data_IF_687662264756
#
_entry.id   IF_687662264756
#
_cell.length_a   1.000
_cell.length_b   1.000
_cell.length_c   1.000
_cell.angle_alpha   90.00
_cell.angle_beta   90.00
_cell.angle_gamma   90.00
#
_symmetry.space_group_name_H-M   'P 1'
#
loop_
_entity.id
_entity.type
_entity.pdbx_description
1 polymer ?
#
# COMPACT_ATOMS: atom_id res chain seq x y z
N UNK A 1 19.45 -21.81 16.83
CA UNK A 1 18.18 -21.49 16.73
C UNK A 1 17.31 -22.00 15.23
N UNK A 2 17.32 -23.06 14.97
CA UNK A 2 16.66 -23.38 13.34
C UNK A 2 15.32 -23.00 13.47
N UNK A 3 14.44 -22.29 12.40
CA UNK A 3 13.50 -21.63 11.59
C UNK A 3 12.62 -22.70 12.37
N UNK A 4 12.67 -23.75 12.49
CA UNK A 4 11.35 -24.79 13.21
C UNK A 4 11.30 -24.16 14.32
N UNK A 5 12.32 -23.99 15.26
CA UNK A 5 12.01 -23.18 16.58
C UNK A 5 11.18 -22.17 16.43
N UNK A 6 11.63 -21.35 16.21
CA UNK A 6 10.66 -19.70 15.81
C UNK A 6 9.25 -19.94 14.82
N UNK A 7 9.45 -20.51 14.15
CA UNK A 7 7.56 -20.57 13.60
C UNK A 7 6.85 -21.63 14.20
N UNK A 8 7.72 -22.67 15.28
CA UNK A 8 6.71 -23.00 16.25
C UNK A 8 6.52 -22.50 17.54
N UNK A 9 7.26 -21.61 17.89
CA UNK A 9 7.55 -20.44 19.29
C UNK A 9 6.04 -19.63 18.65
N UNK A 10 5.94 -19.05 17.56
CA UNK A 10 5.08 -18.12 16.55
C UNK A 10 3.40 -18.83 16.57
N UNK A 11 4.00 -19.93 16.20
CA UNK A 11 2.19 -20.96 15.95
C UNK A 11 1.89 -20.51 17.76
N UNK A 12 2.70 -21.60 18.48
CA UNK A 12 1.79 -21.56 19.86
C UNK A 12 1.29 -20.15 20.32
N UNK A 13 2.06 -18.91 20.35
CA UNK A 13 1.68 -17.51 20.60
C UNK A 13 0.22 -17.42 19.56
N UNK A 14 0.39 -17.63 18.81
CA UNK A 14 -1.06 -17.28 17.48
C UNK A 14 -2.41 -18.10 18.47
N UNK A 15 -2.04 -19.84 18.55
CA UNK A 15 -2.48 -20.62 19.45
C UNK A 15 -3.30 -19.73 20.67
N UNK A 16 -2.61 -19.50 21.63
CA UNK A 16 -3.11 -18.89 22.83
C UNK A 16 -3.57 -17.41 22.56
N UNK A 17 -3.95 -16.49 21.48
CA UNK A 17 -4.46 -15.69 21.17
C UNK A 17 -5.64 -16.04 20.75
N UNK A 18 -5.82 -17.12 19.83
CA UNK A 18 -7.05 -17.45 20.00
C UNK A 18 -7.64 -18.13 20.61
N UNK A 19 -7.26 -19.20 21.61
CA UNK A 19 -7.50 -19.77 22.85
C UNK A 19 -8.56 -18.51 23.77
N UNK A 20 -7.86 -17.53 23.88
CA UNK A 20 -8.31 -16.53 24.38
C UNK A 20 -9.91 -16.13 24.39
N UNK A 21 -10.17 -16.32 23.23
CA UNK A 21 -11.77 -16.33 23.15
C UNK A 21 -11.91 -15.20 21.59
N UNK A 22 -13.38 -16.00 20.85
CA UNK A 22 -13.87 -15.40 19.04
C UNK A 22 -14.09 -13.81 19.23
N UNK A 23 -14.70 -13.46 21.08
CA UNK A 23 -15.14 -12.29 20.80
C UNK A 23 -14.03 -11.09 20.70
N UNK A 24 -12.47 -11.44 20.59
CA UNK A 24 -11.58 -10.28 20.30
C UNK A 24 -11.52 -10.73 18.53
N UNK A 25 -12.43 -11.50 17.40
CA UNK A 25 -12.39 -11.41 16.23
C UNK A 25 -12.47 -9.99 15.67
N UNK A 26 -14.07 -9.80 16.07
CA UNK A 26 -14.58 -8.45 15.35
C UNK A 26 -14.04 -7.37 15.60
N UNK A 27 -12.81 -7.15 16.95
CA UNK A 27 -11.74 -6.26 16.89
C UNK A 27 -11.01 -6.25 16.17
N UNK A 28 -10.15 -7.19 16.29
CA UNK A 28 -9.03 -7.59 15.30
C UNK A 28 -9.65 -7.68 14.05
N UNK A 29 -10.43 -7.94 13.47
CA UNK A 29 -11.02 -7.52 12.22
C UNK A 29 -10.92 -5.79 11.88
N UNK A 30 -11.42 -5.47 12.45
CA UNK A 30 -11.73 -3.66 12.71
C UNK A 30 -10.23 -3.34 12.83
N UNK A 31 -9.73 -3.51 13.60
CA UNK A 31 -7.76 -3.40 13.68
C UNK A 31 -6.96 -3.71 12.38
N UNK A 32 -7.63 -4.93 11.91
CA UNK A 32 -7.08 -5.29 10.46
C UNK A 32 -7.52 -4.47 9.62
N UNK A 33 -8.84 -4.49 9.53
CA UNK A 33 -9.24 -3.57 7.99
C UNK A 33 -8.87 -1.97 8.02
N UNK A 34 -8.00 -1.30 9.20
CA UNK A 34 -7.72 -0.54 9.16
C UNK A 34 -5.96 -0.61 8.34
N UNK A 35 -5.58 -1.82 8.29
CA UNK A 35 -4.30 -1.73 7.40
C UNK A 35 -4.79 -2.45 5.81
N UNK A 36 -5.45 -2.02 5.63
CA UNK A 36 -5.73 -2.71 4.11
C UNK A 36 -5.60 -1.49 2.90
N UNK A 37 -4.89 -1.76 1.72
CA UNK A 37 -5.07 -1.14 0.34
C UNK A 37 -6.13 -0.42 0.54
N UNK A 38 -7.06 -1.04 0.43
CA UNK A 38 -8.50 -0.43 0.27
C UNK A 38 -8.95 1.18 1.31
N UNK A 39 -8.17 0.59 2.35
CA UNK A 39 -8.28 2.06 3.40
C UNK A 39 -7.85 2.95 3.10
N UNK A 40 -6.58 2.95 3.00
CA UNK A 40 -5.63 3.94 2.58
C UNK A 40 -5.77 4.36 1.41
N UNK A 41 -6.45 3.75 0.05
CA UNK A 41 -6.81 4.40 -1.14
C UNK A 41 -8.01 5.36 -0.80
N UNK A 42 -8.87 4.94 0.25
CA UNK A 42 -9.42 6.03 0.44
C UNK A 42 -9.52 7.28 1.40
N UNK A 43 -8.78 7.07 2.23
CA UNK A 43 -8.29 8.15 3.33
C UNK A 43 -7.46 8.80 2.77
N UNK A 44 -6.51 8.35 1.72
CA UNK A 44 -5.32 9.74 1.08
C UNK A 44 -5.90 10.52 0.35
N UNK A 45 -7.06 9.91 -0.56
CA UNK A 45 -7.37 11.17 -1.53
C UNK A 45 -8.20 12.09 -0.73
N UNK A 46 -8.97 11.25 0.43
CA UNK A 46 -9.39 12.19 1.15
C UNK A 46 -8.48 13.71 2.18
N UNK A 47 -7.27 13.26 2.42
CA UNK A 47 -6.84 14.21 2.85
C UNK A 47 -6.13 14.82 1.46
N UNK A 48 -6.16 14.57 0.88
CA UNK A 48 -5.36 15.62 -0.61
C UNK A 48 -6.18 16.16 -1.10
N UNK A 49 -7.34 15.76 -1.61
CA UNK A 49 -9.24 16.88 -1.85
C UNK A 49 -9.24 17.73 -1.32
N UNK A 50 -9.60 17.06 0.51
CA UNK A 50 -10.38 18.06 1.65
C UNK A 50 -9.91 18.58 2.50
N UNK A 51 -8.42 18.29 2.71
CA UNK A 51 -7.52 19.48 3.74
C UNK A 51 -6.23 19.87 3.60
N UNK A 52 -5.39 18.50 3.30
CA UNK A 52 -3.82 19.28 2.58
C UNK A 52 -3.70 18.27 1.59
N UNK A 53 -3.53 18.84 0.36
CA UNK A 53 -2.93 18.64 -0.97
C UNK A 53 -1.96 17.72 -0.92
N UNK A 54 -1.21 18.75 -0.05
CA UNK A 54 0.82 18.07 0.09
C UNK A 54 0.86 16.80 0.87
N UNK A 55 0.02 16.94 1.89
CA UNK A 55 -0.14 15.87 2.78
C UNK A 55 -0.70 14.54 2.06
N UNK A 56 -1.81 14.82 1.38
CA UNK A 56 -2.58 13.48 0.96
C UNK A 56 -1.43 12.78 -0.38
N UNK A 57 -0.97 13.75 -0.65
CA UNK A 57 0.34 13.55 -1.93
C UNK A 57 1.21 12.81 -1.42
N UNK A 58 1.91 13.35 -0.27
CA UNK A 58 2.96 12.34 0.13
C UNK A 58 2.26 11.08 0.81
N UNK A 59 1.24 10.70 1.60
CA UNK A 59 0.82 9.21 1.79
C UNK A 59 0.28 8.53 0.42
N UNK A 60 0.32 8.85 -0.59
CA UNK A 60 0.24 8.28 -2.01
C UNK A 60 1.46 7.69 -2.08
N UNK A 61 2.70 8.38 -2.10
CA UNK A 61 3.87 8.33 -2.73
C UNK A 61 4.84 7.12 -1.61
N UNK A 62 4.58 7.77 -0.48
CA UNK A 62 5.16 6.90 0.71
C UNK A 62 4.26 6.03 0.35
N UNK A 63 3.22 5.67 0.90
CA UNK A 63 2.26 3.92 0.49
C UNK A 63 2.51 3.15 -0.30
N UNK A 64 2.94 4.04 -1.67
CA UNK A 64 3.58 3.05 -3.20
C UNK A 64 5.06 2.74 -2.97
N UNK A 65 6.18 3.62 -2.47
CA UNK A 65 7.36 2.89 -1.99
C UNK A 65 7.56 2.02 -1.24
N UNK A 66 6.63 2.08 0.25
CA UNK A 66 6.29 1.08 1.26
C UNK A 66 6.29 -0.26 0.16
N UNK A 67 4.69 -0.54 -0.26
CA UNK A 67 4.22 -1.37 -0.97
C UNK A 67 5.95 -2.19 -1.78
N UNK A 68 6.23 -1.01 -2.80
CA UNK A 68 7.05 -1.85 -3.46
C UNK A 68 8.22 -2.36 -2.88
N UNK A 69 8.89 -2.21 -1.61
CA UNK A 69 9.94 -2.32 -0.32
C UNK A 69 9.07 -3.85 0.03
N UNK A 70 7.83 -3.55 0.25
CA UNK A 70 7.64 -4.47 0.91
C UNK A 70 7.23 -6.14 0.26
N UNK A 71 6.97 -5.99 -1.21
CA UNK A 71 6.95 -7.30 -2.29
C UNK A 71 8.68 -7.72 -2.31
N UNK A 72 9.28 -6.55 -2.49
CA UNK A 72 11.05 -6.66 -2.79
C UNK A 72 11.44 -7.86 -1.86
N UNK A 73 10.94 -7.44 -0.71
CA UNK A 73 11.70 -8.16 0.82
C UNK A 73 10.85 -9.42 1.15
N UNK A 74 9.58 -9.51 0.75
CA UNK A 74 8.45 -10.47 1.11
C UNK A 74 9.21 -11.96 -0.73
N UNK A 75 9.78 -11.60 -1.53
CA UNK A 75 10.17 -12.15 -2.25
C UNK A 75 11.48 -12.32 -2.00
N UNK A 76 12.55 -12.13 -1.25
CA UNK A 76 13.79 -11.85 -0.84
C UNK A 76 13.79 -13.10 0.53
N UNK A 77 12.45 -13.00 1.19
CA UNK A 77 12.88 -14.13 1.95
C UNK A 77 12.00 -15.03 1.69
N UNK A 78 11.07 -15.22 0.89
CA UNK A 78 10.23 -16.01 0.09
C UNK A 78 9.81 -17.10 1.59
N UNK A 79 9.23 -16.70 2.75
CA UNK A 79 8.78 -17.30 4.32
C UNK A 79 7.19 -17.67 3.83
N UNK A 80 7.01 -18.43 4.83
CA UNK A 80 5.60 -19.65 4.44
C UNK A 80 4.89 -18.06 5.69
N UNK A 81 3.49 -18.52 5.29
CA UNK A 81 2.42 -17.96 6.81
C UNK A 81 2.40 -19.03 7.56
N UNK A 82 1.73 -18.94 8.69
CA UNK A 82 1.26 -19.55 9.99
C UNK A 82 0.50 -20.99 8.95
N UNK A 83 -0.67 -20.70 8.39
CA UNK A 83 -1.28 -21.36 7.95
C UNK A 83 -0.81 -22.18 6.94
N UNK A 84 0.36 -21.91 6.18
CA UNK A 84 1.04 -22.44 5.39
C UNK A 84 1.55 -23.54 6.02
N UNK A 85 2.28 -23.32 7.05
CA UNK A 85 3.27 -23.99 7.41
C UNK A 85 2.81 -24.84 8.73
N UNK A 86 1.72 -24.58 8.88
CA UNK A 86 0.96 -25.61 9.93
C UNK A 86 -0.67 -25.44 9.74
N UNK A 87 -1.12 -26.83 9.59
CA UNK A 87 -2.68 -26.86 9.30
C UNK A 87 -3.35 -26.44 10.61
N UNK A 88 -2.76 -26.73 11.74
CA UNK A 88 -3.06 -26.10 13.32
C UNK A 88 -3.63 -24.76 13.59
N UNK A 89 -2.80 -24.07 12.48
CA UNK A 89 -3.59 -22.61 13.21
C UNK A 89 -4.54 -22.09 12.15
N UNK A 90 -5.46 -21.67 12.85
CA UNK A 90 -6.83 -20.61 12.10
C UNK A 90 -6.53 -19.54 11.60
N UNK A 91 -6.60 -19.44 10.04
CA UNK A 91 -6.61 -17.98 9.10
C UNK A 91 -8.28 -17.75 9.42
N UNK A 92 -8.32 -16.37 9.43
CA UNK A 92 -9.54 -15.62 9.60
C UNK A 92 -9.80 -14.98 8.54
N UNK A 93 -8.48 -14.87 7.56
CA UNK A 93 -8.22 -14.30 6.11
C UNK A 93 -7.07 -14.79 5.37
N UNK A 94 -7.75 -14.78 4.10
CA UNK A 94 -7.10 -15.25 2.54
C UNK A 94 -6.02 -14.47 2.93
N UNK A 95 -4.62 -15.14 2.37
CA UNK A 95 -3.73 -14.03 1.89
C UNK A 95 -2.18 -14.92 1.26
N UNK A 96 -2.07 -14.21 -0.12
CA UNK A 96 -1.64 -15.41 -1.59
C UNK A 96 -0.15 -15.05 -1.33
N UNK A 97 0.45 -13.63 -0.56
CA UNK A 97 2.02 -13.43 -0.61
C UNK A 97 2.74 -13.88 0.41
N UNK A 98 3.97 -14.09 0.34
CA UNK A 98 4.99 -14.58 1.32
C UNK A 98 4.30 -13.85 2.80
N UNK A 99 4.96 -14.58 3.79
CA UNK A 99 4.96 -13.77 5.22
C UNK A 99 5.39 -12.74 5.61
N UNK A 100 6.64 -12.86 5.69
CA UNK A 100 7.86 -11.64 5.81
C UNK A 100 8.42 -10.53 4.48
N UNK A 101 8.21 -9.79 4.69
CA UNK A 101 7.49 -8.53 6.44
C UNK A 101 5.88 -8.55 6.28
N UNK A 102 5.22 -8.31 7.28
CA UNK A 102 4.07 -8.18 6.83
C UNK A 102 3.83 -6.41 6.56
N UNK A 103 2.83 -6.89 5.60
CA UNK A 103 2.70 -5.54 4.83
C UNK A 103 1.68 -4.79 5.82
N UNK A 104 0.76 -4.96 6.60
CA UNK A 104 0.09 -3.83 7.11
C UNK A 104 0.70 -3.42 8.29
N UNK A 105 1.85 -4.64 8.93
CA UNK A 105 2.41 -3.64 9.80
C UNK A 105 3.81 -2.28 9.56
N UNK A 106 4.08 -2.99 8.52
CA UNK A 106 4.77 -2.07 7.85
C UNK A 106 4.23 -0.61 6.85
N UNK A 107 3.13 -0.89 6.49
CA UNK A 107 2.26 0.37 6.12
C UNK A 107 1.74 1.31 7.07
N UNK A 108 1.65 0.54 8.44
CA UNK A 108 0.56 1.27 8.86
C UNK A 108 1.49 2.13 9.79
N UNK A 109 2.93 2.06 10.50
CA UNK A 109 4.15 2.93 10.16
C UNK A 109 4.24 4.13 8.79
N UNK A 110 4.38 4.11 8.25
CA UNK A 110 4.61 4.59 6.88
C UNK A 110 3.21 5.62 6.98
N UNK A 111 2.50 5.51 6.92
CA UNK A 111 0.33 5.82 7.07
C UNK A 111 0.55 6.39 8.08
N UNK A 112 0.33 6.26 8.95
CA UNK A 112 0.07 6.29 10.55
C UNK A 112 1.08 7.22 10.75
N UNK A 113 2.39 7.17 10.94
CA UNK A 113 3.46 8.11 11.01
C UNK A 113 3.39 9.25 10.07
N UNK A 114 3.05 9.62 8.82
CA UNK A 114 3.18 10.24 7.65
C UNK A 114 1.76 11.43 8.19
N UNK A 115 0.77 10.87 8.65
CA UNK A 115 -0.58 11.38 9.04
C UNK A 115 -0.58 12.13 10.26
N UNK A 116 0.10 11.60 11.64
CA UNK A 116 0.95 11.89 13.00
C UNK A 116 2.02 13.25 12.53
N UNK A 117 2.49 12.98 11.28
CA UNK A 117 3.81 13.94 11.40
C UNK A 117 2.55 15.70 10.85
N UNK A 118 1.90 15.34 10.33
CA UNK A 118 1.05 16.05 9.41
C UNK A 118 -0.09 17.07 10.25
N UNK A 119 -0.34 16.35 11.64
CA UNK A 119 -1.30 16.56 12.78
C UNK A 119 -0.34 17.56 13.71
N UNK A 120 0.78 17.24 13.30
CA UNK A 120 1.94 18.19 14.48
C UNK A 120 1.48 18.01 15.66
N UNK A 121 0.82 17.12 16.27
CA UNK A 121 0.31 17.63 17.92
C UNK A 121 1.06 15.98 18.48
N UNK A 122 0.94 16.46 19.83
CA UNK A 122 1.69 14.85 20.38
C UNK A 122 0.44 13.45 20.72
N UNK A 123 -0.71 13.87 21.18
CA UNK A 123 -1.88 13.09 20.94
C UNK A 123 -2.00 12.41 19.40
N UNK A 124 -1.46 12.99 18.16
CA UNK A 124 -1.73 12.15 17.17
C UNK A 124 -0.61 11.56 16.63
N UNK A 125 0.26 11.47 17.49
CA UNK A 125 1.93 10.15 17.67
C UNK A 125 0.93 9.09 18.37
N UNK A 126 0.33 9.32 19.74
CA UNK A 126 0.03 8.51 20.39
C UNK A 126 -1.20 7.94 19.85
N UNK A 127 -1.78 7.98 19.11
CA UNK A 127 -3.15 7.60 18.49
C UNK A 127 -2.07 6.68 17.18
N UNK A 128 -1.60 7.16 16.32
CA UNK A 128 -1.04 6.62 15.49
C UNK A 128 -0.07 4.87 16.15
N UNK A 129 0.54 5.09 17.05
CA UNK A 129 1.35 4.40 17.77
C UNK A 129 0.76 3.25 17.79
N UNK A 130 -0.75 3.42 18.85
CA UNK A 130 -1.92 2.60 19.23
C UNK A 130 -2.63 1.98 17.93
N UNK A 131 -2.59 2.88 17.03
CA UNK A 131 -3.04 2.11 15.39
C UNK A 131 -1.84 1.30 15.30
N UNK A 132 -0.26 1.21 14.87
CA UNK A 132 0.16 0.67 14.25
C UNK A 132 0.67 -0.88 15.09
N UNK A 133 0.41 -1.10 16.34
CA UNK A 133 0.78 -1.86 17.60
C UNK A 133 -0.68 -2.77 17.15
N UNK A 134 -1.90 -2.18 17.32
CA UNK A 134 -3.00 -2.88 17.42
C UNK A 134 -3.34 -3.68 15.53
N UNK A 135 -2.79 -2.99 14.68
CA UNK A 135 -3.13 -3.34 13.34
C UNK A 135 -1.96 -4.98 13.18
N UNK A 136 -0.65 -4.69 13.79
CA UNK A 136 0.36 -5.93 13.68
C UNK A 136 -0.24 -6.90 14.78
N UNK A 137 -0.91 -6.29 15.88
CA UNK A 137 -1.48 -7.60 16.71
C UNK A 137 -2.69 -8.28 16.08
N UNK A 138 -3.56 -7.87 15.30
CA UNK A 138 -4.35 -8.23 14.44
C UNK A 138 -4.07 -9.26 13.57
N UNK A 139 -3.29 -8.76 12.88
CA UNK A 139 -2.71 -10.03 11.70
C UNK A 139 -1.96 -11.28 12.91
N UNK A 140 -1.26 -11.22 13.87
CA UNK A 140 -0.80 -12.02 14.82
C UNK A 140 -2.04 -12.94 14.86
N UNK A 141 -3.23 -12.53 15.50
CA UNK A 141 -4.56 -13.17 16.34
C UNK A 141 -5.04 -13.70 14.73
N UNK A 142 -5.42 -13.40 13.59
CA UNK A 142 -6.16 -13.62 12.41
C UNK A 142 -5.18 -14.32 11.70
N UNK A 143 -3.92 -15.00 12.46
CA UNK A 143 -3.16 -16.32 12.15
C UNK A 143 -3.00 -16.23 10.25
N UNK A 144 -2.41 -15.46 10.26
CA UNK A 144 -2.08 -14.84 8.85
C UNK A 144 -0.18 -14.24 9.19
N UNK A 145 0.14 -13.69 9.73
CA UNK A 145 1.36 -13.97 10.43
C UNK A 145 2.07 -14.16 11.47
N UNK A 146 3.38 -14.69 11.13
CA UNK A 146 3.98 -15.11 12.82
C UNK A 146 4.25 -13.64 13.53
N UNK A 147 4.43 -13.65 14.95
CA UNK A 147 5.36 -12.11 15.76
C UNK A 147 6.83 -12.00 14.76
N UNK A 148 7.50 -12.68 14.38
CA UNK A 148 8.34 -11.86 13.53
C UNK A 148 8.42 -11.24 12.54
N UNK A 149 7.50 -11.68 11.51
CA UNK A 149 6.83 -10.86 10.40
C UNK A 149 6.39 -9.36 11.06
N UNK A 150 5.76 -9.55 12.02
CA UNK A 150 5.37 -7.84 12.42
C UNK A 150 6.00 -7.43 13.03
N UNK A 151 6.90 -7.81 13.78
CA UNK A 151 8.05 -6.65 13.72
C UNK A 151 9.53 -6.42 13.02
N UNK A 152 9.56 -6.90 11.78
CA UNK A 152 10.43 -6.82 10.47
C UNK A 152 9.80 -6.00 9.83
N UNK A 153 8.02 -5.82 9.66
CA UNK A 153 7.04 -5.26 9.21
C UNK A 153 7.11 -3.51 9.91
N UNK A 154 7.11 -3.57 10.60
CA UNK A 154 7.26 -2.38 11.55
C UNK A 154 9.21 -1.33 11.66
N UNK A 155 9.79 -2.26 11.54
CA UNK A 155 11.44 -2.05 11.56
C UNK A 155 11.94 -1.55 10.51
N UNK A 156 11.33 -2.42 9.22
CA UNK A 156 11.24 -1.64 8.06
C UNK A 156 10.50 -0.54 7.26
N UNK A 157 9.26 -1.08 7.95
CA UNK A 157 8.61 0.31 7.76
C UNK A 157 9.40 1.65 8.66
N UNK A 158 9.78 1.92 9.88
CA UNK A 158 10.47 3.09 10.28
C UNK A 158 11.77 3.49 9.64
N UNK A 159 12.40 2.61 8.87
CA UNK A 159 13.96 2.69 8.66
C UNK A 159 13.24 3.62 7.08
N UNK A 160 12.25 2.96 6.43
CA UNK A 160 11.86 3.34 5.35
C UNK A 160 11.20 4.63 5.40
N UNK A 161 10.00 4.97 6.52
CA UNK A 161 9.55 6.19 6.87
C UNK A 161 10.35 7.16 6.48
N UNK A 162 11.63 7.21 7.78
CA UNK A 162 12.81 7.66 8.53
C UNK A 162 13.74 8.68 6.66
N UNK A 163 13.61 7.29 6.06
CA UNK A 163 14.28 7.18 4.68
C UNK A 163 13.70 8.44 3.95
N UNK A 164 12.33 8.18 3.70
CA UNK A 164 11.57 8.66 3.00
C UNK A 164 11.57 10.32 3.31
N UNK A 165 11.36 10.62 4.63
CA UNK A 165 11.26 11.89 5.01
C UNK A 165 12.46 12.56 4.75
N UNK A 166 13.92 12.22 4.92
CA UNK A 166 15.25 12.45 4.38
C UNK A 166 15.00 12.90 2.92
N UNK A 167 14.82 11.98 2.10
CA UNK A 167 14.61 12.29 0.66
C UNK A 167 13.75 12.84 -0.22
N UNK A 168 12.42 13.22 0.50
CA UNK A 168 11.27 14.37 0.00
C UNK A 168 12.05 15.14 -0.41
N UNK A 169 12.58 16.42 0.47
CA UNK A 169 12.87 17.57 -0.15
C UNK A 169 14.08 17.36 -0.90
N UNK A 170 15.23 16.97 -1.30
CA UNK A 170 16.34 16.64 -2.13
C UNK A 170 15.60 16.38 -3.70
N UNK A 171 14.80 15.16 -3.25
CA UNK A 171 14.18 14.82 -4.48
C UNK A 171 13.01 15.69 -5.44
N UNK A 172 12.29 16.31 -4.40
CA UNK A 172 11.27 17.85 -5.13
C UNK A 172 12.19 18.12 -5.58
N UNK A 173 13.19 18.56 -5.12
CA UNK A 173 14.16 20.07 -5.52
C UNK A 173 14.71 19.97 -6.89
N UNK A 174 15.38 18.85 -6.78
CA UNK A 174 15.51 18.52 -8.04
C UNK A 174 15.20 17.57 -9.20
N UNK A 175 13.49 17.13 -8.91
CA UNK A 175 12.49 17.25 -9.99
C UNK A 175 11.84 18.66 -10.26
N UNK A 176 11.75 19.89 -9.32
CA UNK A 176 11.66 20.90 -10.11
C UNK A 176 12.28 21.86 -11.19
N UNK A 177 13.83 21.21 -10.84
CA UNK A 177 14.51 21.88 -11.89
C UNK A 177 14.40 21.24 -13.40
N UNK A 178 13.86 20.04 -13.57
CA UNK A 178 13.47 19.50 -14.41
C UNK A 178 12.08 19.89 -15.64
N UNK A 179 12.23 20.09 -16.79
CA UNK A 179 11.15 19.79 -17.67
C UNK A 179 10.12 19.03 -17.11
N UNK A 180 9.10 19.02 -17.53
CA UNK A 180 7.99 18.17 -17.51
C UNK A 180 7.96 16.85 -18.23
N UNK A 181 8.32 16.81 -19.12
CA UNK A 181 8.76 15.88 -20.05
C UNK A 181 9.70 14.94 -19.27
N UNK A 182 10.45 15.52 -18.81
CA UNK A 182 11.86 15.29 -18.04
C UNK A 182 11.47 14.34 -16.72
N UNK A 183 10.54 15.18 -16.15
CA UNK A 183 10.02 14.34 -14.96
C UNK A 183 9.00 13.53 -15.18
N UNK A 184 8.09 13.36 -16.00
CA UNK A 184 7.37 12.11 -16.29
C UNK A 184 8.46 11.20 -16.91
N UNK A 185 9.56 11.33 -18.20
CA UNK A 185 10.59 10.19 -17.80
C UNK A 185 11.07 9.66 -16.68
N UNK A 186 11.63 10.81 -15.99
CA UNK A 186 11.98 9.78 -14.86
C UNK A 186 11.46 8.86 -13.81
N UNK A 187 10.32 9.77 -13.62
CA UNK A 187 9.23 8.96 -12.98
C UNK A 187 8.77 7.17 -13.07
N UNK A 188 8.53 7.76 -14.85
CA UNK A 188 8.22 6.20 -15.42
C UNK A 188 9.17 5.26 -15.31
N UNK A 189 10.96 6.18 -15.46
CA UNK A 189 12.13 5.07 -15.34
C UNK A 189 12.23 4.32 -13.79
N UNK A 190 11.55 5.29 -12.93
CA UNK A 190 11.21 5.02 -11.88
C UNK A 190 10.48 3.69 -11.72
N UNK A 191 9.11 3.96 -12.20
CA UNK A 191 8.31 2.74 -11.45
C UNK A 191 8.70 1.59 -12.79
N UNK A 192 9.02 1.42 -13.86
CA UNK A 192 9.63 0.21 -14.51
C UNK A 192 11.09 -0.24 -13.80
N UNK A 193 11.99 1.00 -13.12
CA UNK A 193 12.61 0.30 -12.46
C UNK A 193 12.15 -0.74 -11.04
N UNK A 194 11.17 -0.25 -11.07
CA UNK A 194 10.45 -1.14 -9.27
C UNK A 194 9.96 -2.26 -10.07
N UNK A 195 9.31 -2.37 -11.44
CA UNK A 195 8.46 -3.84 -11.77
C UNK A 195 9.99 -5.15 -12.09
N UNK A 196 11.37 -3.88 -12.61
CA UNK A 196 12.29 -4.61 -13.28
C UNK A 196 13.46 -5.13 -12.15
N UNK A 197 13.34 -4.42 -10.67
CA UNK A 197 13.47 -5.54 -9.60
C UNK A 197 12.89 -6.58 -8.74
N UNK A 198 11.33 -6.32 -9.14
CA UNK A 198 10.75 -7.40 -8.80
C UNK A 198 10.52 -8.93 -9.38
N UNK A 199 10.80 -8.51 -11.10
CA UNK A 199 11.56 -9.44 -12.01
C UNK A 199 12.59 -10.53 -11.68
N UNK A 200 13.95 -9.30 -11.41
CA UNK A 200 14.97 -9.51 -10.90
C UNK A 200 14.71 -10.73 -9.74
N UNK A 201 14.46 -10.19 -8.39
CA UNK A 201 14.25 -10.59 -7.43
C UNK A 201 13.75 -12.45 -7.62
N UNK A 202 12.50 -12.08 -8.53
CA UNK A 202 11.87 -13.57 -8.71
C UNK A 202 12.87 -14.08 -9.34
N UNK A 203 13.15 -13.70 -10.36
CA UNK A 203 14.18 -14.49 -11.52
C UNK A 203 15.51 -15.29 -10.74
N UNK A 204 15.91 -14.49 -9.21
CA UNK A 204 16.96 -15.16 -8.37
C UNK A 204 16.28 -15.85 -7.41
N UNK A 205 15.45 -16.24 -7.40
CA UNK A 205 14.65 -17.87 -6.78
C UNK A 205 15.03 -19.54 -7.66
N UNK A 206 15.46 -19.56 -9.10
CA UNK A 206 15.92 -20.11 -9.90
C UNK A 206 14.84 -21.22 -10.09
N UNK A 207 15.10 -22.19 -9.53
CA UNK A 207 14.12 -23.33 -9.83
C UNK A 207 13.51 -23.42 -8.41
N UNK A 208 13.14 -22.77 -7.35
CA UNK A 208 12.81 -22.76 -6.07
C UNK A 208 11.14 -22.76 -6.48
N UNK A 209 10.65 -24.22 -5.89
CA UNK A 209 9.09 -24.00 -5.58
C UNK A 209 8.31 -23.91 -4.90
N UNK A 210 6.94 -23.52 -4.82
CA UNK A 210 6.23 -23.50 -3.06
C UNK A 210 6.39 -25.25 -2.62
N UNK A 211 6.73 -25.25 -1.31
CA UNK A 211 6.56 -26.27 -1.04
C UNK A 211 5.23 -27.16 -1.02
N UNK A 212 4.91 -28.83 -1.18
CA UNK A 212 3.69 -29.18 -1.43
C UNK A 212 2.73 -28.80 -0.19
N UNK A 213 3.43 -28.85 1.31
CA UNK A 213 2.81 -28.77 2.24
C UNK A 213 2.37 -27.37 2.45
N UNK A 214 2.85 -26.42 1.62
CA UNK A 214 2.48 -25.18 2.22
C UNK A 214 1.29 -24.79 1.22
N UNK A 215 0.87 -25.43 -0.07
CA UNK A 215 -0.13 -25.47 -1.09
C UNK A 215 -1.13 -26.18 -0.19
N UNK A 216 -0.94 -27.38 0.54
CA UNK A 216 -1.58 -28.33 1.06
C UNK A 216 -2.17 -27.89 2.45
N UNK A 217 -1.61 -26.80 3.15
CA UNK A 217 -2.56 -26.86 4.62
C UNK A 217 -2.92 -25.23 4.02
N UNK A 218 -2.33 -24.49 3.16
CA UNK A 218 -3.46 -23.09 2.80
C UNK A 218 -4.35 -23.14 1.95
N UNK A 219 -4.84 -24.54 1.58
CA UNK A 219 -5.96 -24.97 0.65
C UNK A 219 -6.86 -25.62 1.80
N UNK A 220 -6.61 -26.41 2.87
CA UNK A 220 -7.27 -26.40 4.31
C UNK A 220 -7.47 -25.36 4.47
N UNK A 221 -7.25 -24.08 4.69
CA UNK A 221 -7.99 -22.57 5.17
C UNK A 221 -8.52 -22.51 4.32
N UNK A 222 -8.19 -22.12 3.31
CA UNK A 222 -9.16 -21.59 1.97
C UNK A 222 -8.91 -22.14 0.59
N UNK A 223 -10.05 -23.27 0.77
CA UNK A 223 -9.90 -23.93 -1.06
C UNK A 223 -10.09 -23.28 -2.28
N UNK A 224 -10.76 -22.34 -2.35
CA UNK A 224 -10.72 -21.21 -3.49
C UNK A 224 -10.09 -20.30 -3.90
N UNK A 225 -8.78 -20.25 -2.68
CA UNK A 225 -7.88 -18.68 -2.50
C UNK A 225 -6.28 -19.35 -3.03
N UNK A 226 -6.28 -19.94 -3.96
CA UNK A 226 -4.96 -20.35 -4.17
C UNK A 226 -3.78 -19.48 -3.93
N UNK A 227 -2.63 -19.47 -3.03
CA UNK A 227 -1.52 -18.66 -2.70
C UNK A 227 -0.46 -18.96 -3.89
N UNK A 228 0.03 -17.90 -4.34
CA UNK A 228 0.73 -16.62 -5.46
C UNK A 228 1.62 -16.02 -4.84
N UNK A 229 2.26 -16.25 -4.12
CA UNK A 229 3.48 -15.47 -3.92
C UNK A 229 4.11 -14.95 -4.58
N UNK A 230 4.53 -15.14 -5.92
CA UNK A 230 5.40 -14.69 -6.79
C UNK A 230 4.72 -14.01 -8.01
N UNK A 231 3.17 -13.39 -7.58
CA UNK A 231 2.17 -12.84 -8.44
C UNK A 231 2.94 -11.60 -8.71
N UNK A 232 3.29 -10.84 -10.41
CA UNK A 232 3.42 -9.75 -10.07
C UNK A 232 2.17 -8.74 -10.51
N UNK A 233 1.69 -9.00 -10.13
CA UNK A 233 -0.06 -7.77 -10.57
C UNK A 233 0.37 -7.03 -9.14
N UNK A 234 0.61 -7.04 -7.69
CA UNK A 234 0.68 -6.22 -7.06
C UNK A 234 1.87 -5.17 -7.00
N UNK A 235 2.78 -6.37 -7.99
CA UNK A 235 4.18 -4.83 -8.40
C UNK A 235 3.99 -3.81 -9.12
N UNK A 236 3.28 -4.70 -10.24
CA UNK A 236 2.84 -3.84 -11.65
C UNK A 236 1.73 -2.71 -11.04
N UNK A 237 0.80 -2.93 -10.34
CA UNK A 237 0.03 -2.13 -9.79
C UNK A 237 0.58 -1.16 -8.79
N UNK A 238 1.52 -1.16 -8.28
CA UNK A 238 1.97 -0.16 -6.99
C UNK A 238 2.99 1.15 -8.23
N UNK A 239 3.84 0.15 -8.94
CA UNK A 239 4.71 1.05 -9.94
C UNK A 239 3.93 1.82 -11.18
N UNK A 240 2.77 1.45 -11.16
CA UNK A 240 1.51 1.99 -12.14
C UNK A 240 1.18 3.51 -11.10
N UNK A 241 0.43 3.09 -10.13
CA UNK A 241 -0.07 3.76 -8.96
C UNK A 241 1.13 4.62 -8.40
N UNK A 242 2.21 4.67 -8.43
CA UNK A 242 3.89 5.49 -8.24
C UNK A 242 3.55 6.37 -9.49
N UNK A 243 4.03 6.37 -10.59
CA UNK A 243 3.52 6.61 -12.21
C UNK A 243 2.67 7.41 -11.71
N UNK A 244 1.07 7.24 -11.64
CA UNK A 244 0.05 8.08 -11.71
C UNK A 244 0.16 9.15 -11.17
N UNK A 245 0.23 9.00 -9.71
CA UNK A 245 -0.03 10.04 -8.18
C UNK A 245 2.28 11.13 -9.05
N UNK A 246 2.41 10.53 -9.46
CA UNK A 246 3.75 11.43 -9.96
C UNK A 246 3.74 12.15 -10.81
N UNK A 247 3.53 11.79 -12.10
CA UNK A 247 2.94 12.70 -13.45
C UNK A 247 2.26 13.28 -13.28
N UNK A 248 0.60 13.03 -12.92
CA UNK A 248 -0.46 13.44 -12.17
C UNK A 248 0.01 15.21 -11.56
N UNK A 249 0.70 14.59 -10.15
CA UNK A 249 1.37 16.09 -9.24
C UNK A 249 1.95 17.36 -10.08
N UNK A 250 3.09 16.33 -10.86
CA UNK A 250 4.15 17.56 -11.43
C UNK A 250 3.58 17.95 -12.89
N UNK A 251 2.42 17.43 -13.08
CA UNK A 251 1.55 18.46 -14.34
C UNK A 251 0.71 19.43 -13.41
N UNK A 252 -0.05 18.84 -12.44
CA UNK A 252 -0.60 20.00 -11.36
C UNK A 252 0.24 21.14 -10.90
N UNK A 253 1.24 20.76 -10.53
CA UNK A 253 2.27 21.52 -10.39
C UNK A 253 2.54 22.94 -10.95
N UNK A 254 2.82 22.49 -12.30
CA UNK A 254 3.24 23.43 -13.39
C UNK A 254 2.08 23.73 -13.61
N UNK A 255 0.62 23.76 -13.56
CA UNK A 255 -0.61 24.39 -13.88
C UNK A 255 -0.85 25.30 -12.82
N UNK A 256 -0.25 25.08 -11.59
CA UNK A 256 -0.39 26.19 -10.51
C UNK A 256 -0.73 25.64 -9.07
N UNK A 257 -1.14 24.07 -9.48
CA UNK A 257 -1.57 23.42 -7.92
C UNK A 257 -3.11 23.87 -7.46
N UNK A 258 -3.56 23.21 -6.50
CA UNK A 258 -4.62 24.30 -5.71
C UNK A 258 -4.92 24.38 -4.35
N UNK A 259 -5.74 24.37 -3.85
CA UNK A 259 -6.27 24.81 -2.39
C UNK A 259 -6.96 24.33 -2.40
N UNK A 260 -6.83 23.27 -1.04
CA UNK A 260 -7.70 22.10 -0.67
C UNK A 260 -8.83 22.70 0.27
N UNK A 261 -8.49 23.99 0.81
CA UNK A 261 -9.26 24.63 1.91
C UNK A 261 -10.65 24.92 0.90
N UNK A 262 -11.80 25.56 1.57
CA UNK A 262 -13.12 25.33 1.36
C UNK A 262 -14.26 25.31 2.37
N UNK A 263 -15.04 25.22 2.43
CA UNK A 263 -16.41 25.24 3.53
C UNK A 263 -16.39 23.50 3.56
N UNK A 264 -17.06 22.89 4.64
CA UNK A 264 -17.64 21.42 4.59
C UNK A 264 -18.19 20.80 3.40
N UNK A 265 -18.95 21.49 2.71
CA UNK A 265 -19.82 20.85 1.37
C UNK A 265 -18.93 21.17 0.61
N UNK A 266 -18.04 22.02 -0.01
CA UNK A 266 -16.94 22.08 -0.99
C UNK A 266 -16.00 20.50 -1.40
N UNK A 267 -15.55 20.73 0.58
CA UNK A 267 -14.85 19.72 1.03
C UNK A 267 -15.56 18.07 0.44
N UNK A 268 -16.82 17.48 0.96
CA UNK A 268 -17.25 16.62 0.65
C UNK A 268 -17.90 16.28 -0.61
N UNK A 269 -18.14 17.64 -1.22
CA UNK A 269 -18.57 17.79 -2.62
C UNK A 269 -17.13 16.94 -3.81
N UNK A 270 -15.94 17.66 -3.46
CA UNK A 270 -14.69 17.30 -3.76
C UNK A 270 -14.46 15.66 -3.73
N UNK A 271 -14.93 15.68 -2.86
CA UNK A 271 -14.09 13.76 -2.22
C UNK A 271 -15.08 13.27 -3.33
N UNK A 272 -16.43 13.50 -3.54
CA UNK A 272 -17.51 12.34 -3.94
C UNK A 272 -17.38 12.79 -5.17
N UNK A 273 -16.92 13.86 -5.83
CA UNK A 273 -16.34 13.71 -7.27
C UNK A 273 -15.11 13.04 -7.54
N UNK A 274 -14.25 13.40 -6.98
CA UNK A 274 -13.07 12.49 -7.25
C UNK A 274 -13.25 10.88 -7.09
N UNK A 275 -14.24 10.41 -5.97
CA UNK A 275 -14.20 9.13 -5.46
C UNK A 275 -15.19 8.69 -6.90
N UNK A 276 -15.83 9.09 -7.27
CA UNK A 276 -16.89 8.80 -8.61
C UNK A 276 -16.37 8.43 -9.20
N UNK A 277 -15.34 9.60 -10.06
CA UNK A 277 -14.44 9.51 -11.44
C UNK A 277 -13.70 7.94 -11.11
N UNK A 278 -12.94 7.90 -9.74
CA UNK A 278 -11.76 6.85 -9.52
C UNK A 278 -12.30 5.76 -9.38
N UNK A 279 -13.53 5.51 -8.98
CA UNK A 279 -14.43 4.32 -9.20
C UNK A 279 -14.91 3.60 -10.35
N UNK A 280 -14.76 5.10 -11.77
CA UNK A 280 -15.47 4.98 -12.41
C UNK A 280 -14.53 4.78 -13.93
N UNK A 281 -12.88 4.92 -13.56
CA UNK A 281 -11.82 4.49 -13.95
C UNK A 281 -11.81 2.79 -13.49
N UNK A 282 -11.69 2.77 -12.18
CA UNK A 282 -11.07 1.12 -11.79
C UNK A 282 -11.79 0.67 -12.30
N UNK A 283 -13.15 0.20 -11.71
CA UNK A 283 -14.12 -1.06 -12.38
C UNK A 283 -14.62 -0.59 -13.92
N UNK A 284 -14.62 0.64 -14.60
CA UNK A 284 -15.00 0.25 -16.08
C UNK A 284 -13.91 -0.11 -16.87
N UNK A 285 -12.79 0.18 -16.42
CA UNK A 285 -11.27 -0.59 -16.92
C UNK A 285 -11.29 -2.02 -16.43
N UNK A 286 -11.34 -2.09 -15.28
CA UNK A 286 -11.52 -3.68 -14.80
C UNK A 286 -12.82 -4.48 -15.57
N UNK A 287 -13.59 -4.04 -16.05
CA UNK A 287 -14.83 -4.77 -16.69
C UNK A 287 -14.21 -5.40 -18.18
N UNK A 288 -13.41 -4.57 -18.88
CA UNK A 288 -12.70 -5.10 -20.20
C UNK A 288 -11.29 -4.97 -20.65
N UNK A 289 -10.67 -4.89 -19.28
CA UNK A 289 -9.43 -5.19 -19.46
C UNK A 289 -8.83 -6.87 -18.92
N UNK A 290 -8.59 -7.81 -19.51
CA UNK A 290 -7.87 -9.15 -19.57
C UNK A 290 -7.49 -9.14 -17.50
N UNK A 291 -7.68 -10.13 -16.79
CA UNK A 291 -6.91 -10.55 -15.77
C UNK A 291 -5.98 -11.68 -15.81
N UNK A 292 -4.73 -11.48 -15.80
CA UNK A 292 -4.09 -12.60 -16.16
C UNK A 292 -2.54 -12.00 -14.94
N UNK A 293 -1.63 -12.77 -15.39
CA UNK A 293 -0.17 -12.17 -15.55
C UNK A 293 0.51 -12.93 -16.65
N UNK A 294 -0.12 -12.59 -18.01
CA UNK A 294 0.82 -12.46 -19.11
C UNK A 294 0.94 -10.97 -19.71
N UNK A 295 1.99 -10.50 -20.37
CA UNK A 295 1.99 -9.51 -20.63
C UNK A 295 0.78 -8.32 -21.30
N UNK A 296 -0.32 -8.88 -21.74
CA UNK A 296 -1.43 -8.05 -21.67
C UNK A 296 -1.91 -7.76 -21.05
N UNK A 297 -2.51 -8.56 -20.08
CA UNK A 297 -2.91 -8.29 -18.98
C UNK A 297 -2.18 -7.04 -17.82
N UNK A 298 -0.85 -7.11 -17.46
CA UNK A 298 -0.07 -6.75 -16.92
C UNK A 298 0.33 -5.36 -17.69
N UNK A 299 0.34 -5.20 -18.78
CA UNK A 299 0.62 -3.59 -19.00
C UNK A 299 -1.01 -3.04 -19.07
N UNK A 300 -2.41 -3.47 -19.21
CA UNK A 300 -3.30 -2.88 -19.36
C UNK A 300 -3.76 -2.60 -17.80
N UNK A 301 -3.34 -3.56 -16.84
CA UNK A 301 -3.18 -3.43 -15.34
C UNK A 301 -2.51 -1.75 -15.07
N UNK A 302 -1.30 -1.88 -15.61
CA UNK A 302 -0.36 -0.99 -15.41
C UNK A 302 -0.65 0.27 -15.84
N UNK A 303 -1.67 0.99 -17.14
CA UNK A 303 -2.21 1.71 -17.87
C UNK A 303 -3.41 2.13 -17.23
N UNK A 304 -4.24 1.03 -16.19
CA UNK A 304 -5.62 1.23 -15.25
C UNK A 304 -4.96 2.11 -14.24
N UNK A 305 -3.79 1.49 -13.19
CA UNK A 305 -3.24 1.94 -12.23
C UNK A 305 -2.90 3.50 -11.94
N UNK A 306 -2.22 3.54 -13.36
CA UNK A 306 -1.38 4.98 -13.93
C UNK A 306 -2.68 5.88 -14.22
N UNK A 307 -3.52 5.34 -14.47
CA UNK A 307 -4.66 6.53 -14.50
C UNK A 307 -5.66 6.86 -13.27
N UNK A 308 -5.62 5.80 -12.31
CA UNK A 308 -6.11 6.30 -11.01
C UNK A 308 -5.37 7.01 -10.52
N UNK A 309 -4.00 7.04 -10.25
CA UNK A 309 -3.30 7.61 -9.94
C UNK A 309 -2.97 9.38 -10.41
N UNK A 310 -3.34 9.29 -11.86
CA UNK A 310 -3.13 10.30 -12.47
C UNK A 310 -4.76 11.00 -12.32
N UNK A 311 -5.28 10.68 -11.99
CA UNK A 311 -7.28 10.91 -12.11
C UNK A 311 -7.15 11.99 -10.31
N UNK A 312 -6.41 10.86 -9.26
CA UNK A 312 -5.95 11.43 -8.07
C UNK A 312 -5.43 12.56 -7.87
N UNK A 313 -4.61 12.82 -8.85
CA UNK A 313 -3.53 14.21 -8.34
C UNK A 313 -3.13 15.23 -9.36
N UNK A 314 -4.29 14.88 -10.27
CA UNK A 314 -4.45 16.08 -11.36
C UNK A 314 -5.87 16.32 -12.04
N UNK A 315 -6.28 15.36 -12.68
CA UNK A 315 -7.49 15.65 -13.43
C UNK A 315 -8.89 15.76 -12.59
N UNK A 316 -8.72 14.89 -11.26
CA UNK A 316 -10.34 15.66 -10.05
C UNK A 316 -9.65 16.82 -9.59
N UNK A 317 -8.50 17.19 -9.13
CA UNK A 317 -8.16 18.66 -8.92
C UNK A 317 -8.24 19.94 -9.73
N UNK A 318 -8.38 19.47 -11.38
CA UNK A 318 -8.70 20.52 -12.37
C UNK A 318 -10.09 20.69 -12.20
N UNK A 319 -11.15 19.67 -12.14
CA UNK A 319 -12.49 19.55 -12.21
C UNK A 319 -12.60 20.34 -11.05
N UNK A 320 -11.92 20.13 -9.69
CA UNK A 320 -12.89 21.15 -8.92
C UNK A 320 -12.57 22.22 -8.61
N UNK A 321 -11.42 22.90 -9.67
CA UNK A 321 -11.00 24.61 -10.17
C UNK A 321 -12.11 24.93 -11.04
N UNK A 322 -12.44 23.73 -12.11
CA UNK A 322 -13.74 24.46 -13.03
C UNK A 322 -14.88 24.47 -12.67
N UNK A 323 -15.11 23.84 -11.44
CA UNK A 323 -16.65 23.62 -10.77
C UNK A 323 -16.69 24.80 -9.80
N UNK A 324 -15.47 25.39 -9.36
CA UNK A 324 -15.29 26.27 -8.52
C UNK A 324 -15.25 25.61 -6.89
N UNK A 325 -15.24 24.45 -7.06
CA UNK A 325 -15.05 23.99 -5.43
C UNK A 325 -13.99 23.99 -4.67
N UNK A 326 -12.38 24.49 -5.72
CA UNK A 326 -11.52 24.83 -5.35
C UNK A 326 -10.95 26.14 -5.92
N UNK A 327 -9.98 26.61 -5.43
CA UNK A 327 -9.31 27.59 -6.18
C UNK A 327 -7.57 27.25 -6.38
N UNK A 328 -7.18 28.23 -7.70
CA UNK A 328 -6.20 27.46 -7.81
C UNK A 328 -4.77 28.41 -6.65
N UNK A 329 -4.09 27.83 -6.58
CA UNK A 329 -2.79 28.38 -5.79
C UNK A 329 -2.12 29.40 -5.87
N UNK A 330 -2.20 30.30 -5.75
CA UNK A 330 -1.50 31.29 -5.98
C UNK A 330 -0.02 30.89 -6.17
N UNK A 331 1.15 31.04 -6.42
CA UNK A 331 2.93 29.96 -6.85
C UNK A 331 2.89 30.63 -5.29
N UNK A 332 3.31 29.49 -4.81
CA UNK A 332 4.21 30.01 -3.85
C UNK A 332 5.49 29.33 -3.58
#
# INVERSE_FOLDING_TARGET
>A
MTMDVIYNWGIKLIQSFQDAGTFLLSPMQFFSFLGYDLFYLLIAPVVFWSFDAAAGLRLGIFLMSSNFLNGLVKIFFHAPRPYWYSASVKAYTPEGSFGIPSGHAQNSVVFFGTLARFIRRTWGWIIALLLMFFIGLSRIYLGVHFPTDVFAGWLIGAILFGLLLRLEQPVLQWLKRLSLPSQWAVILAAALGMIALYWLARYSLGDWQIPEEWIRNAAIAFPDEPIQPLSLSSAVSTAAAFFGLGSGASLLYRLGWYNASGSAGQRALRYLIGLLGMVAIYFGLDAVFPVGEDFLSLFLRFIRYALVGFWVTCLGPLIFIKTKLAQPSRKT
#
